data_IF_577586748883
#
_entry.id   IF_577586748883
#
_cell.length_a   1.000
_cell.length_b   1.000
_cell.length_c   1.000
_cell.angle_alpha   90.00
_cell.angle_beta   90.00
_cell.angle_gamma   90.00
#
_symmetry.space_group_name_H-M   'P 1'
#
loop_
_entity.id
_entity.type
_entity.pdbx_description
1 polymer ?
#
# COMPACT_ATOMS: atom_id res chain seq x y z
N UNK A 1 12.10 7.80 -12.62
CA UNK A 1 12.33 8.04 -11.23
C UNK A 1 11.69 7.07 -10.43
N UNK A 2 11.99 5.61 -9.81
CA UNK A 2 11.44 4.79 -9.16
C UNK A 2 10.51 5.26 -8.51
N UNK A 3 9.41 5.03 -8.31
CA UNK A 3 8.70 5.39 -6.67
C UNK A 3 8.44 3.82 -6.27
N UNK A 4 9.84 3.40 -6.16
CA UNK A 4 10.12 2.41 -5.09
C UNK A 4 11.19 2.89 -4.02
N UNK A 5 10.67 3.45 -3.13
CA UNK A 5 11.42 3.87 -2.22
C UNK A 5 10.51 3.15 -0.83
N UNK A 6 11.83 3.29 -0.32
CA UNK A 6 11.61 1.92 1.44
C UNK A 6 10.43 3.02 2.28
N UNK A 7 10.07 4.10 2.04
CA UNK A 7 9.16 4.74 2.65
C UNK A 7 7.85 4.59 2.59
N UNK A 8 7.35 3.27 1.79
CA UNK A 8 6.19 2.56 2.13
C UNK A 8 5.44 2.35 2.53
N UNK A 9 5.56 1.96 4.21
CA UNK A 9 4.96 1.38 5.12
C UNK A 9 3.75 1.48 5.43
N UNK A 10 3.52 3.17 5.43
CA UNK A 10 1.90 3.54 5.80
C UNK A 10 1.35 4.51 5.17
N UNK A 11 1.86 4.65 3.69
CA UNK A 11 0.85 5.38 2.76
C UNK A 11 0.55 4.24 1.81
N UNK A 12 -0.68 4.25 1.43
CA UNK A 12 -1.26 3.73 0.41
C UNK A 12 -0.94 4.26 -1.52
N UNK A 13 0.30 4.23 -1.76
CA UNK A 13 0.47 4.60 -2.72
C UNK A 13 -0.39 4.27 -4.07
N UNK A 14 -0.82 2.99 -3.98
CA UNK A 14 -1.89 2.51 -5.33
C UNK A 14 -2.81 3.41 -5.05
N UNK A 15 -3.24 3.81 -4.22
CA UNK A 15 -4.29 5.12 -4.17
C UNK A 15 -3.77 6.85 -4.66
N UNK A 16 -2.73 7.06 -3.86
CA UNK A 16 -1.81 8.27 -4.15
C UNK A 16 -1.58 8.31 -5.76
N UNK A 17 -1.06 7.12 -6.39
CA UNK A 17 -1.00 6.97 -7.72
C UNK A 17 -2.27 7.06 -8.49
N UNK A 18 -3.02 6.52 -8.00
CA UNK A 18 -4.68 6.64 -8.72
C UNK A 18 -5.10 8.14 -8.66
N UNK A 19 -5.15 8.87 -7.74
CA UNK A 19 -5.24 10.28 -7.94
C UNK A 19 -4.31 10.89 -8.85
N UNK A 20 -3.25 10.93 -9.02
CA UNK A 20 -2.39 11.32 -9.68
C UNK A 20 -2.73 10.95 -11.16
N UNK A 21 -3.23 10.17 -11.43
CA UNK A 21 -3.69 9.53 -12.70
C UNK A 21 -5.07 9.98 -12.90
N UNK A 22 -5.86 10.63 -12.41
CA UNK A 22 -6.97 11.38 -12.13
C UNK A 22 -7.05 12.74 -12.34
N UNK A 23 -6.22 13.16 -11.62
CA UNK A 23 -5.73 14.92 -12.27
C UNK A 23 -4.97 15.22 -13.08
N UNK A 24 -4.22 13.72 -13.67
CA UNK A 24 -3.55 14.22 -15.42
C UNK A 24 -3.83 13.17 -15.95
N UNK A 25 -5.23 12.75 -16.72
CA UNK A 25 -5.42 11.66 -17.28
C UNK A 25 -4.55 11.34 -19.02
N UNK A 26 -3.92 12.73 -19.07
CA UNK A 26 -3.04 12.32 -20.62
C UNK A 26 -1.58 11.92 -20.16
N UNK A 27 -0.93 11.74 -19.04
CA UNK A 27 -0.01 11.00 -18.56
C UNK A 27 0.69 9.82 -19.43
N UNK A 28 1.64 9.50 -20.40
CA UNK A 28 1.73 8.43 -20.89
C UNK A 28 2.09 7.07 -19.78
N UNK A 29 1.25 6.18 -20.24
CA UNK A 29 1.57 5.27 -18.68
C UNK A 29 1.59 3.87 -19.74
N UNK A 30 2.80 3.79 -19.81
CA UNK A 30 3.06 2.15 -20.46
C UNK A 30 2.85 0.90 -19.89
N UNK A 31 3.10 0.90 -18.13
CA UNK A 31 2.64 -0.30 -17.35
C UNK A 31 2.56 0.30 -16.38
N UNK A 32 1.24 -0.43 -15.33
CA UNK A 32 0.79 0.05 -14.34
C UNK A 32 0.57 -1.61 -13.59
N UNK A 33 1.43 -1.75 -12.22
CA UNK A 33 1.57 -2.26 -11.35
C UNK A 33 0.81 -2.38 -10.31
N UNK A 34 0.37 -2.84 -9.41
CA UNK A 34 -0.23 -2.60 -7.89
C UNK A 34 0.32 -3.69 -7.20
N UNK A 35 0.43 -3.31 -5.87
CA UNK A 35 1.27 -4.49 -5.02
C UNK A 35 0.75 -4.24 -3.88
N UNK A 36 -0.26 -4.98 -3.16
CA UNK A 36 -0.60 -5.23 -1.87
C UNK A 36 -1.51 -3.58 -1.45
N UNK A 37 -1.96 -3.30 -2.52
CA UNK A 37 -2.99 -2.02 -2.13
C UNK A 37 -4.13 -1.98 -2.84
N UNK A 38 -4.80 -1.28 -2.76
CA UNK A 38 -6.16 -0.84 -3.32
C UNK A 38 -6.52 0.68 -3.24
N UNK A 39 -7.29 0.82 -4.46
CA UNK A 39 -8.03 1.91 -4.44
C UNK A 39 -8.56 2.94 -3.23
N UNK A 40 -8.72 1.74 -2.73
CA UNK A 40 -9.74 2.49 -1.32
C UNK A 40 -8.59 2.06 -0.02
N UNK A 41 -7.95 3.03 0.33
CA UNK A 41 -7.23 3.11 1.77
C UNK A 41 -7.84 2.74 3.07
N UNK A 42 -8.98 3.57 2.61
CA UNK A 42 -9.95 3.20 4.37
C UNK A 42 -11.53 2.99 3.79
N UNK A 43 -11.70 1.54 4.12
CA UNK A 43 -12.83 1.09 3.70
C UNK A 43 -13.40 -0.09 4.24
N UNK A 44 -14.26 -0.46 4.95
CA UNK A 44 -15.28 -1.87 5.37
C UNK A 44 -14.33 -3.12 5.20
N UNK A 45 -14.56 -3.20 3.29
CA UNK A 45 -14.45 -4.24 2.73
C UNK A 45 -13.51 -4.15 1.53
N UNK A 46 -12.76 -3.17 1.45
CA UNK A 46 -12.08 -2.88 0.29
C UNK A 46 -10.65 -2.59 0.46
N UNK A 47 -10.47 -2.41 2.06
CA UNK A 47 -9.15 -1.26 2.55
C UNK A 47 -8.79 -1.70 3.51
N UNK A 48 -8.24 -1.31 4.28
CA UNK A 48 -7.97 -1.26 6.04
C UNK A 48 -9.09 -0.83 6.61
N UNK A 49 -10.13 -1.45 7.34
CA UNK A 49 -11.05 -1.36 7.83
C UNK A 49 -11.18 0.20 8.54
N UNK A 50 -12.44 1.33 8.33
CA UNK A 50 -12.18 2.32 9.41
C UNK A 50 -11.54 2.22 10.74
N UNK A 51 -12.28 1.36 11.57
CA UNK A 51 -11.45 1.29 12.87
C UNK A 51 -10.54 0.87 13.01
N UNK A 52 -9.80 -0.12 12.31
CA UNK A 52 -8.08 -0.46 12.65
C UNK A 52 -7.45 0.60 12.29
N UNK A 53 -7.73 1.48 11.02
CA UNK A 53 -7.01 2.43 10.59
C UNK A 53 -6.91 4.05 11.58
N UNK A 54 -7.91 4.09 12.62
CA UNK A 54 -8.42 5.28 13.92
C UNK A 54 -7.64 4.27 14.63
N UNK A 55 -7.56 3.42 14.77
CA UNK A 55 -7.35 2.69 16.37
C UNK A 55 -5.13 2.74 16.14
N UNK A 56 -4.86 2.73 14.37
CA UNK A 56 -3.57 3.03 14.66
C UNK A 56 -3.13 4.12 14.11
N UNK A 57 -3.73 5.01 14.06
CA UNK A 57 -3.28 6.44 14.00
C UNK A 57 -3.49 7.40 15.53
N UNK A 58 -4.52 6.67 16.02
CA UNK A 58 -4.55 7.16 18.00
C UNK A 58 -3.67 6.82 18.41
N UNK A 59 -3.15 5.28 17.93
CA UNK A 59 -2.47 4.99 18.99
C UNK A 59 -0.66 4.58 18.79
N UNK A 60 -0.38 5.36 17.43
CA UNK A 60 0.63 5.52 16.91
C UNK A 60 1.70 6.33 17.62
N UNK A 61 3.05 5.21 18.10
CA UNK A 61 4.41 5.68 18.87
C UNK A 61 4.99 4.64 18.86
N UNK A 62 6.66 4.93 18.96
CA UNK A 62 7.51 4.11 18.44
C UNK A 62 7.50 2.89 19.20
N UNK A 63 6.50 2.28 19.30
CA UNK A 63 6.65 0.72 20.27
C UNK A 63 5.55 0.14 19.33
N UNK A 64 4.00 1.04 18.81
CA UNK A 64 3.17 0.71 18.06
C UNK A 64 3.85 0.59 16.73
N UNK A 65 4.77 1.13 16.68
CA UNK A 65 5.24 1.20 14.77
C UNK A 65 6.21 0.14 14.54
N UNK A 66 6.77 -0.14 15.53
CA UNK A 66 7.73 -1.15 15.93
C UNK A 66 6.76 -2.82 15.54
N UNK A 67 5.21 -2.97 16.04
CA UNK A 67 4.57 -3.53 15.91
C UNK A 67 3.68 -4.01 14.67
N UNK A 68 3.53 -2.59 13.98
CA UNK A 68 2.89 -2.44 12.80
C UNK A 68 3.97 -3.06 11.54
N UNK A 69 5.29 -2.74 11.82
CA UNK A 69 6.09 -2.96 10.48
C UNK A 69 6.68 -4.31 10.80
N UNK A 70 6.61 -4.94 12.11
CA UNK A 70 6.69 -6.45 12.00
C UNK A 70 5.45 -7.36 11.16
N UNK A 71 4.02 -6.50 11.45
CA UNK A 71 2.94 -7.22 10.66
C UNK A 71 2.97 -7.15 9.61
N UNK A 72 3.47 -6.02 9.07
CA UNK A 72 3.61 -6.02 7.53
C UNK A 72 4.91 -6.86 6.86
N UNK A 73 6.12 -7.43 7.37
CA UNK A 73 6.74 -8.13 7.37
C UNK A 73 6.39 -9.60 7.36
N UNK A 74 6.60 -11.00 6.19
CA UNK A 74 6.21 -12.26 6.61
C UNK A 74 7.18 -12.92 7.16
N UNK A 75 8.72 -12.38 7.46
CA UNK A 75 9.58 -12.97 7.81
C UNK A 75 10.29 -12.26 9.37
N UNK A 76 10.51 -12.50 10.27
CA UNK A 76 11.66 -12.35 11.19
C UNK A 76 13.35 -11.48 10.36
N UNK A 77 13.49 -12.39 8.99
CA UNK A 77 14.59 -11.70 8.14
C UNK A 77 13.66 -10.92 7.61
N UNK A 78 13.08 -10.92 6.86
CA UNK A 78 12.38 -9.84 5.94
C UNK A 78 12.30 -8.11 6.85
N UNK A 79 11.86 -8.47 8.55
CA UNK A 79 11.83 -7.47 9.15
C UNK A 79 12.73 -6.68 9.68
N UNK A 80 14.26 -7.53 9.65
CA UNK A 80 15.49 -7.18 9.96
C UNK A 80 16.21 -6.84 8.73
N UNK A 81 15.83 -7.26 7.30
CA UNK A 81 16.02 -6.49 6.50
C UNK A 81 15.44 -4.79 6.13
N UNK A 82 14.16 -4.91 6.08
CA UNK A 82 13.48 -3.67 6.09
C UNK A 82 13.71 -2.91 7.15
N UNK A 83 14.68 -3.11 8.58
CA UNK A 83 14.90 -1.96 9.32
C UNK A 83 16.16 -1.52 9.28
N UNK A 84 17.28 -1.97 8.24
CA UNK A 84 18.16 -1.64 7.38
C UNK A 84 18.19 -0.69 6.57
N UNK A 85 16.98 -0.51 5.63
CA UNK A 85 16.29 0.38 4.80
C UNK A 85 15.16 1.03 5.00
N UNK A 86 14.27 1.27 6.27
CA UNK A 86 13.55 1.97 6.53
C UNK A 86 13.63 3.34 6.84
N UNK A 87 13.32 4.41 6.22
CA UNK A 87 13.81 5.97 7.14
C UNK A 87 13.19 6.36 8.17
N UNK A 88 14.65 6.97 9.39
CA UNK A 88 14.10 6.86 10.85
C UNK A 88 13.27 8.55 10.65
N UNK A 89 12.03 8.27 10.71
CA UNK A 89 11.03 9.78 10.79
C UNK A 89 11.07 9.84 12.08
N UNK A 90 10.70 10.77 12.62
CA UNK A 90 9.74 10.81 14.00
C UNK A 90 8.39 10.51 13.75
N UNK A 91 8.04 9.89 15.18
CA UNK A 91 6.71 9.62 14.72
C UNK A 91 5.87 10.37 14.65
N UNK A 92 5.87 11.54 14.90
CA UNK A 92 4.67 12.26 14.36
C UNK A 92 4.22 13.54 13.37
N UNK A 93 5.77 12.84 12.61
CA UNK A 93 5.67 13.42 10.87
C UNK A 93 4.53 12.13 10.37
N UNK A 94 5.09 10.74 10.77
CA UNK A 94 4.13 9.74 10.14
C UNK A 94 2.20 9.98 10.76
N UNK A 95 2.52 10.40 11.80
CA UNK A 95 1.08 10.55 12.24
C UNK A 95 0.27 12.00 11.31
N UNK A 96 0.86 12.39 11.20
CA UNK A 96 0.52 14.32 10.35
C UNK A 96 0.41 13.15 9.42
N UNK A 97 0.87 12.35 8.63
CA UNK A 97 0.51 11.96 7.45
C UNK A 97 -0.03 11.21 7.17
N UNK A 98 -0.73 9.89 7.97
CA UNK A 98 -1.58 9.29 8.10
C UNK A 98 -3.08 9.96 8.27
N UNK A 99 -2.46 11.05 9.31
CA UNK A 99 -4.27 11.97 9.32
C UNK A 99 -4.70 12.58 7.65
N UNK A 100 -3.34 13.66 6.91
CA UNK A 100 -3.61 14.16 6.00
C UNK A 100 -4.33 12.69 4.87
N UNK A 101 -3.82 11.86 4.88
CA UNK A 101 -4.22 10.83 3.63
C UNK A 101 -5.36 10.84 4.24
N UNK A 102 -5.98 9.97 5.48
CA UNK A 102 -7.43 10.11 5.87
C UNK A 102 -8.53 10.97 5.26
N UNK A 103 -7.62 12.75 5.63
CA UNK A 103 -8.56 13.66 5.25
C UNK A 103 -9.11 13.89 3.67
N UNK A 104 -7.50 13.46 3.03
CA UNK A 104 -7.77 13.54 1.63
C UNK A 104 -8.70 12.68 0.99
N UNK A 105 -8.41 11.01 1.42
CA UNK A 105 -9.26 10.08 0.93
C UNK A 105 -10.74 10.67 0.90
N UNK A 106 -11.19 11.11 2.60
CA UNK A 106 -12.32 11.33 2.47
C UNK A 106 -13.57 12.25 1.92
N UNK A 107 -12.57 13.16 1.57
CA UNK A 107 -12.73 14.53 0.70
C UNK A 107 -12.64 14.34 -1.02
N UNK A 108 -12.16 12.89 -1.47
CA UNK A 108 -11.97 12.88 -2.72
C UNK A 108 -13.05 11.76 -3.34
N UNK A 109 -13.02 11.77 -4.45
CA UNK A 109 -13.96 10.66 -5.22
C UNK A 109 -12.89 9.64 -5.80
N UNK A 110 -13.00 8.47 -5.91
CA UNK A 110 -12.83 7.40 -6.48
C UNK A 110 -12.28 7.74 -7.82
N UNK A 111 -11.11 7.00 -7.75
CA UNK A 111 -10.34 7.49 -9.62
C UNK A 111 -10.60 6.69 -10.35
N UNK A 112 -11.28 6.79 -11.85
CA UNK A 112 -11.23 6.20 -12.80
C UNK A 112 -10.47 5.02 -13.72
N UNK A 113 -9.15 5.16 -13.07
CA UNK A 113 -8.05 4.21 -13.81
C UNK A 113 -8.15 3.16 -13.72
N UNK A 114 -7.79 2.17 -14.70
CA UNK A 114 -8.14 1.05 -14.53
C UNK A 114 -6.19 0.75 -14.51
N UNK A 115 -6.22 0.11 -13.72
CA UNK A 115 -4.92 -0.40 -13.72
C UNK A 115 -4.48 -2.20 -14.65
N UNK A 116 -3.55 -2.21 -15.12
CA UNK A 116 -3.06 -3.27 -15.80
C UNK A 116 -3.07 -4.51 -14.91
N UNK A 117 -2.51 -4.77 -14.11
CA UNK A 117 -1.79 -5.48 -13.04
C UNK A 117 -1.85 -5.49 -11.65
N UNK A 118 -2.55 -6.08 -11.09
CA UNK A 118 -2.87 -5.57 -9.52
C UNK A 118 -2.37 -7.49 -8.97
N UNK A 119 -1.56 -7.17 -7.78
CA UNK A 119 -0.85 -8.23 -7.43
C UNK A 119 -1.03 -8.43 -6.00
N UNK A 120 -2.01 -9.65 -5.19
CA UNK A 120 -2.43 -9.79 -4.00
C UNK A 120 -1.13 -10.68 -3.00
N UNK A 121 -0.74 -10.41 -2.08
CA UNK A 121 -0.51 -10.68 -1.34
C UNK A 121 -1.01 -12.21 -0.63
N UNK A 122 -1.15 -13.63 -0.22
CA UNK A 122 -2.29 -13.93 0.02
C UNK A 122 -1.39 -13.99 2.09
N UNK A 123 -0.47 -13.74 2.19
CA UNK A 123 -0.32 -13.38 3.62
C UNK A 123 -0.14 -12.35 3.93
N UNK A 124 -0.62 -11.15 3.39
CA UNK A 124 -0.85 -9.24 3.84
C UNK A 124 -1.66 -9.27 4.79
N UNK A 125 -1.03 -8.99 6.47
CA UNK A 125 -1.93 -8.50 7.34
C UNK A 125 -2.38 -7.17 7.17
N UNK A 126 -2.01 -6.10 6.58
CA UNK A 126 -2.39 -4.53 6.01
C UNK A 126 -4.09 -4.31 5.52
N UNK A 127 -3.52 -4.99 4.63
CA UNK A 127 -4.46 -4.76 3.50
C UNK A 127 -4.97 -6.38 2.88
N UNK A 128 -5.81 -7.00 3.69
CA UNK A 128 -6.41 -8.62 3.63
C UNK A 128 -6.46 -8.22 2.49
N UNK A 129 -6.49 -10.48 2.22
CA UNK A 129 -6.55 -10.15 0.72
C UNK A 129 -7.89 -10.40 -0.02
N UNK A 130 -8.44 -11.01 0.90
CA UNK A 130 -10.22 -10.68 0.89
C UNK A 130 -10.67 -9.15 0.52
N UNK A 131 -10.11 -8.47 0.92
CA UNK A 131 -10.57 -6.79 0.24
C UNK A 131 -9.61 -6.22 -0.38
N UNK A 132 -8.30 -6.85 -1.03
CA UNK A 132 -7.86 -6.33 -2.34
C UNK A 132 -8.49 -6.73 -3.15
N UNK A 133 -9.09 -8.29 -3.53
CA UNK A 133 -10.08 -9.02 -3.98
C UNK A 133 -11.28 -8.51 -4.51
N UNK A 134 -11.51 -7.88 -3.89
CA UNK A 134 -13.11 -7.32 -3.98
C UNK A 134 -12.86 -5.54 -4.14
N UNK A 135 -12.06 -5.15 -4.00
CA UNK A 135 -11.19 -3.31 -4.58
C UNK A 135 -10.85 -3.76 -5.81
N UNK A 136 -10.44 -4.52 -6.62
CA UNK A 136 -9.74 -4.88 -7.86
C UNK A 136 -11.08 -5.71 -8.57
N UNK A 137 -11.94 -5.96 -8.78
CA UNK A 137 -13.13 -6.50 -9.20
C UNK A 137 -13.70 -5.18 -9.86
N UNK A 138 -13.01 -4.89 -11.35
CA UNK A 138 -13.34 -4.48 -12.75
C UNK A 138 -12.39 -2.61 -12.36
N UNK A 139 -11.29 -3.13 -12.00
CA UNK A 139 -10.42 -2.34 -11.54
C UNK A 139 -8.55 -2.37 -12.34
N UNK A 140 -8.83 -4.02 -12.33
CA UNK A 140 -7.56 -4.25 -13.03
C UNK A 140 -7.98 -5.55 -13.93
N UNK A 141 -7.25 -5.21 -14.92
CA UNK A 141 -6.94 -6.23 -16.02
C UNK A 141 -6.68 -7.67 -15.66
N UNK A 142 -5.62 -7.37 -14.80
CA UNK A 142 -4.90 -9.15 -14.41
C UNK A 142 -5.21 -8.77 -13.20
N UNK A 143 -5.43 -9.90 -12.42
CA UNK A 143 -5.58 -9.91 -10.94
C UNK A 143 -4.28 -11.16 -10.83
N UNK A 144 -3.10 -10.90 -10.25
CA UNK A 144 -2.54 -12.37 -9.16
C UNK A 144 -2.55 -12.59 -7.79
N UNK A 145 -2.48 -13.57 -7.47
CA UNK A 145 -2.30 -14.00 -6.19
C UNK A 145 -0.90 -14.18 -5.82
N UNK A 146 0.22 -14.08 -4.70
CA UNK A 146 0.97 -14.54 -4.69
C UNK A 146 1.36 -15.14 -3.46
N UNK A 147 2.36 -15.93 -2.78
CA UNK A 147 2.86 -16.13 -1.47
C UNK A 147 3.42 -15.35 -1.29
N UNK A 148 3.54 -14.04 -0.59
CA UNK A 148 4.08 -13.11 -0.32
C UNK A 148 3.32 -12.40 1.22
N UNK A 149 3.95 -11.81 1.75
CA UNK A 149 3.20 -10.51 3.00
C UNK A 149 3.00 -8.88 2.38
N UNK A 150 2.66 -8.39 3.30
CA UNK A 150 2.54 -6.59 2.62
C UNK A 150 4.02 -6.45 2.14
N UNK A 151 4.70 -6.54 2.84
CA UNK A 151 6.05 -5.95 2.23
C UNK A 151 7.12 -7.37 2.29
N UNK A 152 8.07 -7.45 0.76
CA UNK A 152 8.42 -8.79 0.63
C UNK A 152 9.65 -7.97 -0.06
N UNK A 153 10.42 -8.35 -0.07
CA UNK A 153 11.48 -7.43 -0.98
C UNK A 153 11.86 -8.25 -1.81
N UNK A 154 11.84 -9.15 -1.93
CA UNK A 154 11.96 -10.41 -3.72
C UNK A 154 11.15 -10.11 -4.15
N UNK A 155 9.81 -10.14 -3.92
CA UNK A 155 8.80 -10.06 -4.44
C UNK A 155 9.12 -8.29 -5.37
N UNK A 156 9.02 -7.32 -4.84
CA UNK A 156 9.24 -5.95 -5.33
C UNK A 156 10.29 -6.36 -6.02
N UNK A 157 11.72 -6.58 -5.99
CA UNK A 157 12.88 -6.91 -7.08
C UNK A 157 12.37 -7.79 -8.54
N UNK A 158 11.42 -9.01 -7.89
CA UNK A 158 11.20 -9.93 -9.09
C UNK A 158 9.90 -8.49 -10.20
N UNK A 159 8.82 -7.86 -9.50
CA UNK A 159 8.18 -7.05 -10.40
C UNK A 159 9.19 -6.27 -11.48
N UNK A 160 9.96 -5.40 -10.18
CA UNK A 160 10.76 -3.87 -10.94
C UNK A 160 11.87 -4.80 -12.48
N UNK A 161 12.28 -6.32 -11.70
CA UNK A 161 13.41 -6.71 -12.73
C UNK A 161 12.27 -7.61 -14.05
N UNK A 162 11.08 -7.41 -14.12
CA UNK A 162 10.25 -8.05 -15.29
C UNK A 162 9.98 -6.72 -16.27
N UNK A 163 9.45 -5.67 -15.60
CA UNK A 163 9.27 -4.20 -16.17
C UNK A 163 10.27 -4.10 -17.00
N UNK A 164 10.70 -4.76 -18.48
CA UNK A 164 11.38 -4.61 -19.51
C UNK A 164 10.82 -4.29 -20.77
#
# INVERSE_FOLDING_TARGET
>A
SSLVGSEMCIRDRVWAASQVMKQYPSLPVSQSTAINGTLYPIHETKGITPSVFEGTLQGLNAQTLLKFQRRMCGSAADYKAFQTIAPKRPVEELKEELAAIRQQYLSSLPSEFVWQTAIIGDNDRIFLPDHQEQAWRNKAVSLLHVEAAHYQQELFNEVIMNIK
#
